data_IF_687765182920
#
_entry.id   IF_687765182920
#
_cell.length_a   1.000
_cell.length_b   1.000
_cell.length_c   1.000
_cell.angle_alpha   90.00
_cell.angle_beta   90.00
_cell.angle_gamma   90.00
#
_symmetry.space_group_name_H-M   'P 1'
#
loop_
_entity.id
_entity.type
_entity.pdbx_description
1 polymer ?
#
# COMPACT_ATOMS: atom_id res chain seq x y z
N UNK A 1 -1.42 -28.40 10.41
CA UNK A 1 -1.33 -26.64 10.98
C UNK A 1 -2.22 -25.97 11.51
N UNK A 2 -2.41 -26.00 12.36
CA UNK A 2 -3.30 -24.76 12.86
C UNK A 2 -2.90 -23.64 13.54
N UNK A 3 -2.97 -22.61 13.27
CA UNK A 3 -2.57 -21.33 13.81
C UNK A 3 -3.62 -20.58 14.21
N UNK A 4 -3.67 -19.45 15.08
CA UNK A 4 -5.00 -18.60 15.19
C UNK A 4 -3.81 -17.03 15.19
N UNK A 5 -4.44 -16.23 14.41
CA UNK A 5 -3.80 -14.92 14.01
C UNK A 5 -5.18 -13.52 14.52
N UNK A 6 -4.63 -12.77 15.23
CA UNK A 6 -5.51 -12.08 16.05
C UNK A 6 -4.49 -10.69 15.59
N UNK A 7 -5.10 -9.78 14.78
CA UNK A 7 -4.40 -8.34 14.12
C UNK A 7 -3.48 -8.93 13.26
N UNK A 8 -2.24 -9.06 14.11
CA UNK A 8 -1.04 -8.96 13.45
C UNK A 8 -0.08 -10.03 14.66
N UNK A 9 -0.69 -10.48 15.13
CA UNK A 9 -0.31 -11.60 16.66
C UNK A 9 -0.63 -13.18 15.93
N UNK A 10 0.23 -13.70 15.87
CA UNK A 10 0.04 -15.19 15.46
C UNK A 10 0.86 -15.95 16.73
N UNK A 11 -0.42 -17.08 16.59
CA UNK A 11 -1.07 -17.88 18.06
C UNK A 11 -0.96 -19.16 17.69
N UNK A 12 0.26 -20.08 18.43
CA UNK A 12 -0.20 -21.81 17.96
C UNK A 12 -1.28 -22.39 18.96
N UNK A 13 -1.66 -21.49 20.05
CA UNK A 13 -2.82 -21.84 20.80
C UNK A 13 -3.86 -21.28 20.40
N UNK A 14 -5.57 -21.56 21.06
CA UNK A 14 -6.30 -20.69 20.87
C UNK A 14 -6.89 -19.59 21.68
N UNK A 15 -6.04 -20.10 23.00
CA UNK A 15 -6.41 -19.69 24.58
C UNK A 15 -5.77 -18.23 24.58
N UNK A 16 -4.06 -18.77 24.11
CA UNK A 16 -3.46 -17.54 24.21
C UNK A 16 -3.77 -16.66 23.36
N UNK A 17 -4.38 -16.78 21.64
CA UNK A 17 -5.14 -15.61 20.75
C UNK A 17 -5.71 -15.13 21.81
N UNK A 18 -6.84 -15.74 22.40
CA UNK A 18 -8.47 -15.04 23.24
C UNK A 18 -8.16 -14.14 24.08
N UNK A 19 -6.71 -14.62 24.81
CA UNK A 19 -5.82 -13.97 26.17
C UNK A 19 -5.70 -12.62 25.34
N UNK A 20 -4.90 -12.22 24.03
CA UNK A 20 -4.34 -11.29 23.87
C UNK A 20 -5.54 -10.45 23.02
N UNK A 21 -5.97 -11.25 22.35
CA UNK A 21 -7.82 -10.30 21.64
C UNK A 21 -8.10 -9.58 23.10
N UNK A 22 -8.67 -10.49 24.39
CA UNK A 22 -9.21 -9.74 25.19
C UNK A 22 -8.51 -8.63 25.81
N UNK A 23 -6.91 -8.42 25.60
CA UNK A 23 -6.10 -7.52 26.43
C UNK A 23 -6.20 -6.54 25.27
N UNK A 24 -6.64 -6.61 23.81
CA UNK A 24 -6.92 -5.15 22.85
C UNK A 24 -8.19 -5.04 22.97
N UNK A 25 -9.23 -5.35 23.70
CA UNK A 25 -10.30 -5.16 23.75
C UNK A 25 -11.18 -5.54 22.51
N UNK A 26 -10.73 -6.06 21.51
CA UNK A 26 -11.28 -6.55 20.55
C UNK A 26 -12.38 -7.38 20.23
N UNK A 27 -13.10 -7.34 18.96
CA UNK A 27 -14.22 -8.37 19.02
C UNK A 27 -14.19 -9.80 18.87
N UNK A 28 -15.17 -10.44 19.25
CA UNK A 28 -15.20 -12.27 19.07
C UNK A 28 -14.54 -12.48 17.47
N UNK A 29 -14.90 -11.70 16.69
CA UNK A 29 -14.46 -12.16 15.06
C UNK A 29 -12.90 -11.82 14.43
N UNK A 30 -12.53 -10.82 15.63
CA UNK A 30 -11.07 -10.77 14.84
C UNK A 30 -10.31 -11.61 15.27
N UNK A 31 -10.43 -12.96 15.34
CA UNK A 31 -9.92 -13.95 15.82
C UNK A 31 -10.37 -15.16 14.89
N UNK A 32 -8.73 -15.09 14.18
CA UNK A 32 -9.30 -15.48 12.87
C UNK A 32 -8.13 -17.55 12.88
N UNK A 33 -9.01 -18.54 12.84
CA UNK A 33 -8.50 -20.01 12.29
C UNK A 33 -7.81 -19.75 11.10
N UNK A 34 -6.33 -20.39 11.24
CA UNK A 34 -6.38 -20.73 9.71
C UNK A 34 -5.91 -22.40 10.28
N UNK A 35 -6.34 -22.97 9.01
CA UNK A 35 -5.99 -24.70 8.64
C UNK A 35 -5.07 -25.15 7.78
N UNK A 36 -4.21 -25.16 7.97
CA UNK A 36 -2.53 -25.62 6.83
C UNK A 36 -2.90 -27.16 6.87
N UNK A 37 -3.09 -27.58 5.65
CA UNK A 37 -2.87 -28.93 5.86
C UNK A 37 -2.23 -29.58 5.07
N UNK A 38 -1.28 -28.91 3.80
CA UNK A 38 -0.36 -29.77 3.09
C UNK A 38 0.96 -28.21 3.07
N UNK A 39 2.29 -28.92 2.73
CA UNK A 39 3.33 -27.82 2.74
C UNK A 39 3.42 -27.26 1.71
N UNK A 40 2.57 -27.14 0.83
CA UNK A 40 2.27 -26.39 -0.67
C UNK A 40 1.89 -25.08 0.27
N UNK A 41 0.31 -25.43 0.61
CA UNK A 41 -0.22 -23.89 1.22
C UNK A 41 0.61 -23.49 2.19
N UNK A 42 1.66 -24.10 2.87
CA UNK A 42 2.36 -23.37 4.02
C UNK A 42 3.56 -22.75 3.35
N UNK A 43 3.97 -23.53 2.27
CA UNK A 43 5.13 -22.26 1.66
C UNK A 43 4.23 -21.03 0.96
N UNK A 44 2.82 -20.89 0.28
CA UNK A 44 2.24 -20.14 -0.22
C UNK A 44 1.90 -18.98 0.52
N UNK A 45 1.47 -19.69 1.82
CA UNK A 45 1.26 -18.44 3.65
C UNK A 45 2.19 -17.72 3.62
N UNK A 46 3.52 -18.91 4.05
CA UNK A 46 4.84 -17.73 4.25
C UNK A 46 4.78 -16.84 2.92
N UNK A 47 4.79 -17.17 1.74
CA UNK A 47 5.52 -16.22 0.54
C UNK A 47 4.40 -15.41 0.52
N UNK A 48 2.93 -15.21 0.76
CA UNK A 48 2.42 -14.17 0.67
C UNK A 48 2.71 -13.26 1.63
N UNK A 49 3.13 -13.35 3.05
CA UNK A 49 3.63 -12.69 4.18
C UNK A 49 4.41 -11.87 4.33
N UNK A 50 5.82 -12.30 3.30
CA UNK A 50 6.87 -11.92 2.66
C UNK A 50 6.70 -11.05 1.55
N UNK A 51 5.51 -11.16 1.27
CA UNK A 51 5.32 -10.03 -0.45
C UNK A 51 5.64 -11.06 -1.93
N UNK A 52 6.28 -12.34 -1.53
CA UNK A 52 6.76 -12.94 -2.33
C UNK A 52 5.52 -13.33 -3.52
N UNK A 53 5.13 -12.69 -4.34
CA UNK A 53 3.52 -13.22 -5.53
C UNK A 53 4.00 -14.14 -6.29
N UNK A 54 3.39 -15.75 -5.34
CA UNK A 54 3.99 -17.08 -6.13
C UNK A 54 3.64 -16.76 -7.92
N UNK A 55 4.70 -17.10 -8.63
CA UNK A 55 4.23 -17.31 -9.66
C UNK A 55 3.01 -17.95 -10.23
N UNK A 56 1.84 -16.60 -10.20
CA UNK A 56 0.35 -16.82 -11.20
C UNK A 56 0.08 -18.68 -11.79
N UNK A 57 0.00 -19.75 -11.13
CA UNK A 57 -0.33 -20.12 -12.17
C UNK A 57 -1.10 -20.01 -12.89
N UNK A 58 -1.12 -19.55 -14.17
CA UNK A 58 -1.97 -19.25 -15.36
C UNK A 58 -2.77 -20.60 -15.70
N UNK A 59 -4.21 -20.41 -16.29
CA UNK A 59 -4.69 -21.43 -16.38
C UNK A 59 -4.03 -22.01 -18.16
N UNK A 60 -4.09 -23.07 -18.46
CA UNK A 60 -3.32 -23.33 -19.66
C UNK A 60 -4.14 -22.85 -20.92
N UNK A 61 -3.36 -21.48 -21.50
CA UNK A 61 -4.06 -21.24 -23.23
C UNK A 61 -4.02 -19.63 -23.11
N UNK A 62 -4.12 -19.08 -22.06
CA UNK A 62 -3.56 -17.84 -22.13
C UNK A 62 -2.35 -16.93 -22.36
N UNK A 63 -1.93 -16.73 -23.28
CA UNK A 63 -1.02 -15.76 -23.85
C UNK A 63 -1.78 -14.58 -23.16
N UNK A 64 -1.47 -14.06 -21.81
CA UNK A 64 -1.59 -12.69 -21.58
C UNK A 64 -0.37 -11.99 -21.57
N UNK A 65 -0.20 -11.06 -22.49
CA UNK A 65 0.82 -9.65 -22.89
C UNK A 65 1.37 -9.45 -21.35
N UNK A 66 2.44 -9.08 -20.85
CA UNK A 66 2.62 -8.29 -19.86
C UNK A 66 2.37 -7.45 -19.96
N UNK A 67 0.87 -7.12 -19.07
CA UNK A 67 0.63 -5.45 -18.88
C UNK A 67 1.45 -5.05 -17.73
N UNK A 68 2.33 -4.90 -17.75
CA UNK A 68 3.40 -3.82 -17.35
C UNK A 68 2.57 -2.67 -17.00
N UNK A 69 2.38 -3.02 -15.30
CA UNK A 69 1.85 -2.20 -14.71
C UNK A 69 2.49 -0.60 -14.63
N UNK A 70 1.74 0.31 -15.14
CA UNK A 70 2.49 1.60 -15.13
C UNK A 70 2.74 1.92 -13.94
N UNK A 71 3.94 2.80 -13.88
CA UNK A 71 4.64 3.17 -12.13
C UNK A 71 4.10 4.24 -11.89
N UNK A 72 2.36 4.50 -11.78
CA UNK A 72 1.66 5.26 -11.66
C UNK A 72 1.05 5.51 -9.51
N UNK A 73 1.48 4.55 -9.31
CA UNK A 73 1.01 4.01 -7.75
C UNK A 73 1.29 5.14 -6.91
N UNK A 74 2.56 5.54 -7.01
CA UNK A 74 3.74 6.47 -6.34
C UNK A 74 3.21 7.64 -6.51
N UNK A 75 2.64 7.85 -7.55
CA UNK A 75 2.75 9.25 -7.96
C UNK A 75 1.67 10.19 -6.79
N UNK A 76 0.29 9.24 -6.55
CA UNK A 76 -1.18 9.94 -5.73
C UNK A 76 -0.58 10.22 -4.36
N UNK A 77 0.29 10.03 -3.91
CA UNK A 77 0.83 10.61 -2.53
C UNK A 77 0.96 11.74 -2.26
N UNK A 78 1.35 12.61 -3.11
CA UNK A 78 1.80 13.91 -3.10
C UNK A 78 1.31 14.93 -3.30
N UNK A 79 1.38 16.30 -2.52
CA UNK A 79 0.60 17.36 -3.02
C UNK A 79 2.04 18.08 -3.34
N UNK A 80 2.00 18.38 -4.55
CA UNK A 80 3.12 19.45 -5.53
C UNK A 80 2.60 20.84 -5.47
N UNK A 81 3.61 21.46 -4.14
CA UNK A 81 3.41 22.64 -3.51
C UNK A 81 4.28 23.46 -4.11
N UNK A 82 4.31 24.42 -5.34
CA UNK A 82 5.45 25.64 -5.85
C UNK A 82 5.99 26.56 -4.37
N UNK A 83 7.31 26.84 -4.56
CA UNK A 83 7.70 27.56 -3.31
C UNK A 83 7.33 28.95 -3.14
N UNK A 84 6.63 29.63 -3.82
CA UNK A 84 6.28 30.88 -3.63
C UNK A 84 4.37 30.59 -2.38
N UNK A 85 3.99 29.11 -2.36
CA UNK A 85 3.35 28.77 -1.60
C UNK A 85 3.40 28.86 0.14
N UNK A 86 2.90 29.75 0.65
CA UNK A 86 3.33 29.94 1.99
C UNK A 86 3.28 28.32 2.88
N UNK A 87 4.31 27.87 3.96
CA UNK A 87 4.29 26.52 4.12
C UNK A 87 2.94 26.43 5.18
N UNK A 88 2.30 27.12 5.90
CA UNK A 88 0.75 27.20 6.43
C UNK A 88 0.07 26.47 5.84
N UNK A 89 -0.36 27.17 4.65
CA UNK A 89 -1.33 27.02 3.71
C UNK A 89 -1.41 25.49 2.90
N UNK A 90 0.57 25.20 2.66
CA UNK A 90 0.38 23.89 2.25
C UNK A 90 0.37 23.03 3.27
N UNK A 91 0.30 22.96 4.47
CA UNK A 91 0.87 21.80 5.59
C UNK A 91 -0.67 21.41 5.86
N UNK A 92 -1.58 22.26 5.71
CA UNK A 92 -3.08 22.32 5.67
C UNK A 92 -3.99 21.61 5.17
N UNK A 93 -3.58 21.98 3.63
CA UNK A 93 -3.97 21.31 2.66
C UNK A 93 -3.48 19.51 2.70
N UNK A 94 -2.53 19.46 2.60
CA UNK A 94 -1.88 18.09 2.31
C UNK A 94 -2.45 17.61 3.83
N UNK A 95 -2.53 18.15 5.16
CA UNK A 95 -4.00 16.98 6.33
C UNK A 95 -4.62 16.69 6.01
N UNK A 96 -5.47 18.10 5.30
CA UNK A 96 -6.94 17.44 4.62
C UNK A 96 -7.10 16.82 3.42
N UNK A 97 -6.23 16.36 2.57
CA UNK A 97 -6.30 15.02 1.49
C UNK A 97 -5.53 13.78 2.00
N UNK A 98 -4.74 13.94 3.17
CA UNK A 98 -4.08 12.61 3.75
C UNK A 98 -2.62 12.13 3.13
N UNK A 99 -1.83 13.34 2.73
CA UNK A 99 -0.80 13.14 1.69
C UNK A 99 0.28 14.17 2.02
N UNK A 100 1.61 13.41 1.51
CA UNK A 100 2.99 14.66 2.20
C UNK A 100 3.18 15.49 0.51
N UNK A 101 4.30 16.55 1.58
CA UNK A 101 3.98 17.85 0.96
C UNK A 101 5.73 17.22 -0.38
N UNK A 102 5.74 17.70 -1.50
CA UNK A 102 6.74 17.64 -2.18
C UNK A 102 7.00 19.00 -2.76
N UNK A 103 7.81 20.08 -2.67
CA UNK A 103 7.96 21.62 -2.86
C UNK A 103 8.80 21.23 -4.58
N UNK A 104 8.15 21.72 -4.97
CA UNK A 104 8.52 21.87 -6.82
C UNK A 104 8.75 23.69 -7.11
N UNK A 105 10.08 23.68 -7.42
CA UNK A 105 10.73 25.55 -7.64
C UNK A 105 9.99 25.79 -8.86
N UNK A 106 9.68 26.92 -8.53
CA UNK A 106 8.57 27.52 -9.84
C UNK A 106 9.76 27.93 -11.10
N UNK A 107 9.27 27.13 -12.01
CA UNK A 107 10.05 27.01 -13.42
C UNK A 107 8.94 28.35 -14.02
N UNK A 108 10.23 29.08 -13.90
CA UNK A 108 9.93 30.17 -15.01
C UNK A 108 9.18 30.49 -16.21
N UNK A 109 8.20 31.39 -16.49
CA UNK A 109 7.25 30.81 -17.34
C UNK A 109 8.35 31.76 -18.81
N UNK A 110 8.68 31.36 -19.72
CA UNK A 110 9.38 31.89 -21.06
C UNK A 110 8.68 33.14 -21.67
N UNK A 111 9.11 34.39 -21.09
CA UNK A 111 8.45 35.57 -21.51
C UNK A 111 7.61 35.44 -23.13
N UNK A 112 6.50 36.20 -23.20
CA UNK A 112 6.07 36.19 -24.82
C UNK A 112 6.74 36.59 -25.63
N UNK A 113 7.42 35.95 -26.58
CA UNK A 113 8.62 36.70 -27.61
C UNK A 113 7.71 37.62 -28.17
N UNK A 114 8.63 38.88 -28.30
CA UNK A 114 8.14 39.91 -29.31
C UNK A 114 7.93 39.28 -30.89
N UNK A 115 6.57 39.28 -30.98
CA UNK A 115 6.59 39.28 -32.56
C UNK A 115 7.48 39.69 -34.07
N UNK A 116 8.07 39.10 -33.98
CA UNK A 116 8.81 40.15 -35.42
C UNK A 116 7.95 40.45 -36.82
N UNK A 117 7.71 41.84 -36.46
CA UNK A 117 6.84 42.47 -37.61
C UNK A 117 7.53 43.29 -38.45
N UNK A 118 7.97 43.13 -39.89
CA UNK A 118 7.81 44.07 -41.19
C UNK A 118 8.64 45.36 -40.97
#
# INVERSE_FOLDING_TARGET
MIVYNVERGWFPMKNDAEAYRKTLGLKPDANFKLVIETREELAAFLNGLMGIKAPEQAPAGAVVEPVVAPPEVIERNFVEVPDYVPMFLAKAYAKAEGKEIKWVASEEQPSPTPSTSS
#
